data_IF_772010411396
#
_entry.id   IF_772010411396
#
_cell.length_a   1.000
_cell.length_b   1.000
_cell.length_c   1.000
_cell.angle_alpha   90.00
_cell.angle_beta   90.00
_cell.angle_gamma   90.00
#
_symmetry.space_group_name_H-M   'P 1'
#
loop_
_entity.id
_entity.type
_entity.pdbx_description
1 polymer ?
#
# COMPACT_ATOMS: atom_id res chain seq x y z
N UNK A 1 2.71 12.35 9.56
CA UNK A 1 2.83 13.79 9.28
C UNK A 1 1.48 13.41 7.99
N UNK A 2 0.50 14.40 7.85
CA UNK A 2 -0.49 14.16 7.12
C UNK A 2 -0.38 14.45 5.68
N UNK A 3 0.29 14.21 4.35
CA UNK A 3 0.75 14.41 3.30
C UNK A 3 -0.82 13.90 2.69
N UNK A 4 -0.92 14.82 1.77
CA UNK A 4 -2.27 14.21 0.91
C UNK A 4 -1.57 14.03 -0.40
N UNK A 5 -1.88 13.50 -1.38
CA UNK A 5 -1.54 13.17 -2.71
C UNK A 5 -2.24 12.99 -3.58
N UNK A 6 -2.74 13.73 -4.58
CA UNK A 6 -3.47 12.98 -5.42
C UNK A 6 -2.58 12.37 -6.73
N UNK A 7 -2.88 11.50 -6.60
CA UNK A 7 -2.26 10.06 -7.53
C UNK A 7 -3.21 9.87 -8.72
N UNK A 8 -2.43 9.68 -9.93
CA UNK A 8 -2.85 8.83 -10.92
C UNK A 8 -2.63 7.32 -10.23
N UNK A 9 -3.74 6.53 -10.23
CA UNK A 9 -2.95 4.61 -9.85
C UNK A 9 -2.84 3.75 -11.29
N UNK A 10 -2.01 2.96 -11.43
CA UNK A 10 -2.22 1.97 -12.35
C UNK A 10 -2.58 0.83 -11.55
N UNK A 11 -3.57 0.02 -11.75
CA UNK A 11 -3.61 -1.06 -10.92
C UNK A 11 -3.25 -2.33 -11.47
N UNK A 12 -2.56 -3.35 -11.38
CA UNK A 12 -2.15 -4.38 -12.10
C UNK A 12 -2.66 -5.73 -11.33
N UNK A 13 -3.60 -6.50 -11.79
CA UNK A 13 -3.95 -7.99 -11.09
C UNK A 13 -3.32 -8.44 -11.85
N UNK A 14 -2.36 -9.48 -10.63
CA UNK A 14 -1.28 -10.63 -11.05
C UNK A 14 -2.01 -11.44 -12.15
N UNK A 15 -1.21 -11.91 -12.63
CA UNK A 15 -1.65 -13.68 -13.74
C UNK A 15 -0.79 -14.84 -13.26
N UNK A 16 -2.07 -15.50 -12.85
CA UNK A 16 -1.71 -16.29 -11.51
C UNK A 16 -2.55 -16.95 -10.57
N UNK A 17 -2.28 -17.95 -9.47
CA UNK A 17 -2.99 -18.25 -8.54
C UNK A 17 -3.13 -17.96 -7.43
N UNK A 18 -2.39 -16.32 -7.46
CA UNK A 18 -2.38 -15.51 -5.98
C UNK A 18 -3.25 -14.39 -6.35
N UNK A 19 -3.95 -13.99 -5.72
CA UNK A 19 -5.02 -12.31 -5.47
C UNK A 19 -4.02 -10.77 -5.08
N UNK A 20 -2.64 -11.08 -5.06
CA UNK A 20 -1.79 -10.03 -5.04
C UNK A 20 -1.88 -8.82 -5.47
N UNK A 21 -2.86 -8.50 -5.57
CA UNK A 21 -3.23 -6.59 -6.43
C UNK A 21 -2.08 -5.75 -5.95
N UNK A 22 -1.30 -5.26 -7.35
CA UNK A 22 0.03 -4.20 -7.46
C UNK A 22 -0.52 -2.48 -7.33
N UNK A 23 -0.71 -1.93 -6.86
CA UNK A 23 -1.03 -0.55 -7.05
C UNK A 23 0.55 0.68 -7.28
N UNK A 24 0.34 0.75 -8.77
CA UNK A 24 1.58 2.34 -9.17
C UNK A 24 0.72 3.57 -8.95
N UNK A 25 1.26 4.52 -7.67
CA UNK A 25 0.72 5.58 -7.43
C UNK A 25 1.93 6.54 -7.83
N UNK A 26 0.94 7.40 -8.93
CA UNK A 26 2.45 8.38 -9.05
C UNK A 26 1.89 10.20 -8.60
N UNK A 27 2.24 10.50 -7.84
CA UNK A 27 2.20 12.19 -7.48
C UNK A 27 2.15 13.06 -8.78
N UNK A 28 1.44 13.54 -9.32
CA UNK A 28 1.54 14.11 -10.56
C UNK A 28 2.12 15.68 -9.92
N UNK A 29 2.31 15.98 -8.78
CA UNK A 29 2.99 17.32 -8.23
C UNK A 29 4.46 17.13 -8.74
N UNK A 30 5.09 16.06 -7.80
CA UNK A 30 6.57 16.38 -7.38
C UNK A 30 6.83 15.09 -8.22
N UNK A 31 6.39 14.23 -9.13
CA UNK A 31 6.63 12.82 -9.90
C UNK A 31 7.35 11.96 -8.59
N UNK A 32 7.32 11.78 -7.76
CA UNK A 32 7.34 10.73 -6.36
C UNK A 32 6.15 9.60 -6.87
N UNK A 33 6.68 7.97 -7.09
CA UNK A 33 6.13 7.19 -6.65
C UNK A 33 5.63 6.23 -5.54
N UNK A 34 4.90 5.75 -5.55
CA UNK A 34 4.25 5.15 -4.76
C UNK A 34 4.17 3.37 -4.98
N UNK A 35 4.79 2.33 -4.27
CA UNK A 35 3.88 1.35 -4.44
C UNK A 35 3.21 0.42 -3.39
N UNK A 36 2.24 -0.28 -3.69
CA UNK A 36 1.29 -0.62 -2.64
C UNK A 36 1.61 -2.30 -3.18
N UNK A 37 0.56 -2.95 -2.24
CA UNK A 37 0.24 -4.21 -2.60
C UNK A 37 -1.04 -4.73 -1.41
N UNK A 38 -1.76 -5.61 -2.30
CA UNK A 38 -2.67 -5.65 -1.02
C UNK A 38 -3.10 -7.21 -1.65
N UNK A 39 -3.41 -8.13 -0.94
CA UNK A 39 -3.97 -9.65 -0.65
C UNK A 39 -5.42 -9.47 -1.00
N UNK A 40 -6.11 -8.41 -0.17
CA UNK A 40 -7.29 -8.33 0.16
C UNK A 40 -7.79 -8.27 -1.42
N UNK A 41 -9.30 -8.98 -1.85
CA UNK A 41 -10.02 -8.76 -3.18
C UNK A 41 -10.58 -7.76 -2.37
N UNK A 42 -10.56 -7.12 -1.24
CA UNK A 42 -11.79 -5.97 -1.21
C UNK A 42 -11.18 -4.74 -1.28
N UNK A 43 -10.25 -4.46 -0.80
CA UNK A 43 -9.70 -3.81 -1.07
C UNK A 43 -8.65 -3.61 -2.49
N UNK A 44 -8.99 -4.51 -3.09
CA UNK A 44 -8.44 -4.06 -4.83
C UNK A 44 -9.42 -3.44 -5.38
N UNK A 45 -10.68 -3.96 -4.71
CA UNK A 45 -11.89 -3.59 -5.80
C UNK A 45 -12.28 -1.80 -5.49
N UNK A 46 -12.07 -1.80 -4.32
CA UNK A 46 -12.31 -0.66 -3.86
C UNK A 46 -11.34 0.83 -5.01
N UNK A 47 -10.81 0.53 -5.59
CA UNK A 47 -9.89 1.55 -5.71
C UNK A 47 -9.91 1.32 -7.52
N UNK A 48 -9.95 2.40 -7.86
CA UNK A 48 -9.94 2.08 -9.64
C UNK A 48 -9.39 3.28 -10.29
N UNK A 49 -9.49 2.54 -12.02
CA UNK A 49 -8.22 3.81 -12.90
C UNK A 49 -8.99 5.06 -12.43
N UNK A 50 -7.91 6.28 -12.32
CA UNK A 50 -8.39 7.64 -12.19
C UNK A 50 -9.27 7.79 -10.81
N UNK A 51 -9.33 7.34 -9.54
CA UNK A 51 -9.61 7.55 -8.21
C UNK A 51 -8.30 8.35 -7.85
N UNK A 52 -8.81 9.53 -7.23
CA UNK A 52 -7.54 10.19 -6.34
C UNK A 52 -8.07 9.44 -5.12
N UNK A 53 -6.58 9.00 -4.82
CA UNK A 53 -6.53 8.08 -3.59
C UNK A 53 -5.66 9.41 -2.50
N UNK A 54 -5.91 8.68 -1.29
CA UNK A 54 -4.98 9.68 0.15
C UNK A 54 -3.88 8.33 0.39
N UNK A 55 -2.48 8.65 0.60
CA UNK A 55 -1.92 8.70 0.88
C UNK A 55 -1.44 9.01 2.54
N UNK A 56 -1.73 8.27 3.55
CA UNK A 56 -1.19 9.33 4.84
C UNK A 56 0.05 8.18 5.60
N UNK A 57 1.07 9.31 6.13
CA UNK A 57 2.31 9.06 6.40
C UNK A 57 1.98 8.56 8.18
N UNK A 58 1.86 7.95 9.01
CA UNK A 58 2.30 8.00 10.55
C UNK A 58 3.09 7.73 10.81
N UNK A 59 3.61 8.08 12.28
CA UNK A 59 5.01 7.32 12.90
C UNK A 59 4.39 6.15 13.72
N UNK A 60 4.75 5.45 13.52
CA UNK A 60 4.37 4.07 14.66
C UNK A 60 4.84 4.11 15.84
N UNK A 61 3.69 4.56 16.68
CA UNK A 61 4.01 4.68 18.03
C UNK A 61 4.23 3.21 18.77
N UNK A 62 3.66 2.68 18.14
CA UNK A 62 3.78 1.31 19.01
C UNK A 62 4.03 -0.33 18.21
N UNK A 63 5.56 -0.14 17.45
CA UNK A 63 5.88 -1.13 16.45
C UNK A 63 5.90 -2.77 16.81
N UNK A 64 5.12 -3.62 16.68
CA UNK A 64 5.64 -4.86 17.19
C UNK A 64 6.56 -5.09 17.95
N UNK A 65 6.75 -4.93 19.47
CA UNK A 65 8.14 -5.69 19.74
C UNK A 65 8.09 -6.93 19.44
N UNK A 66 9.35 -7.00 18.64
CA UNK A 66 9.98 -8.17 18.35
C UNK A 66 9.61 -9.04 19.39
N UNK A 67 8.77 -10.05 20.00
CA UNK A 67 9.11 -11.16 20.73
C UNK A 67 10.32 -12.09 20.11
N UNK A 68 11.45 -11.59 20.88
CA UNK A 68 12.77 -12.42 20.80
C UNK A 68 12.31 -13.62 21.62
N UNK A 69 12.01 -14.69 21.19
CA UNK A 69 11.36 -16.28 21.68
C UNK A 69 12.97 -16.49 22.29
N UNK A 70 13.19 -15.83 23.66
CA UNK A 70 13.69 -16.78 24.50
C UNK A 70 13.26 -18.24 24.78
N UNK A 71 14.12 -18.98 25.22
CA UNK A 71 13.83 -20.85 25.36
C UNK A 71 13.28 -21.00 24.13
N UNK A 72 14.18 -22.90 24.46
CA UNK A 72 14.41 -23.39 25.42
C UNK A 72 15.02 -24.94 24.39
N UNK A 73 16.41 -25.33 25.58
CA UNK A 73 17.24 -26.60 24.77
C UNK A 73 18.39 -27.25 24.91
#
# INVERSE_FOLDING_TARGET
MKKKYIVNGKITYPQGEQALTNFTFTNVETGEMFNLATSDQAEADEITYGDHVIIEVKKDTDPPQETEGQAAG
#
